data_IF_038605443336
#
_entry.id   IF_038605443336
#
_cell.length_a   1.000
_cell.length_b   1.000
_cell.length_c   1.000
_cell.angle_alpha   90.00
_cell.angle_beta   90.00
_cell.angle_gamma   90.00
#
_symmetry.space_group_name_H-M   'P 1'
#
loop_
_entity.id
_entity.type
_entity.pdbx_description
1 polymer ?
#
# COMPACT_ATOMS: atom_id res chain seq x y z
N UNK A 1 -9.20 28.93 54.88
CA UNK A 1 -7.92 29.60 55.06
C UNK A 1 -7.09 29.51 54.42
N UNK A 2 -6.45 30.07 53.41
CA UNK A 2 -5.63 31.21 53.26
C UNK A 2 -4.35 30.56 53.66
N UNK A 3 -3.44 30.64 52.29
CA UNK A 3 -2.61 31.73 51.57
C UNK A 3 -1.11 31.50 52.76
N UNK A 4 0.14 31.55 52.36
CA UNK A 4 0.58 32.31 51.17
C UNK A 4 1.60 31.74 51.14
N UNK A 5 2.88 31.70 49.87
CA UNK A 5 3.42 32.69 49.24
C UNK A 5 4.91 33.07 49.87
N UNK A 6 6.08 32.89 49.51
CA UNK A 6 7.24 33.68 49.54
C UNK A 6 8.40 33.31 48.83
N UNK A 7 8.18 33.81 47.21
CA UNK A 7 9.65 34.29 46.49
C UNK A 7 10.94 34.76 47.27
N UNK A 8 12.12 34.47 46.59
CA UNK A 8 13.27 35.51 46.69
C UNK A 8 14.16 35.43 45.60
N UNK A 9 14.52 36.73 45.15
CA UNK A 9 15.17 36.26 43.89
C UNK A 9 16.77 37.20 44.00
N UNK A 10 17.49 36.85 43.03
CA UNK A 10 18.57 37.54 42.61
C UNK A 10 20.00 37.08 43.69
N UNK A 11 21.28 36.97 43.00
CA UNK A 11 22.71 37.76 42.42
C UNK A 11 23.29 36.78 41.67
N UNK A 12 23.45 37.55 40.60
CA UNK A 12 25.19 37.26 39.80
C UNK A 12 26.06 38.14 40.43
N UNK A 13 26.96 38.06 39.85
CA UNK A 13 27.83 39.38 39.50
C UNK A 13 28.90 38.81 38.15
N UNK A 14 28.91 40.23 37.43
CA UNK A 14 29.73 40.17 36.10
C UNK A 14 31.08 40.34 36.96
N UNK A 15 31.99 40.27 36.05
CA UNK A 15 33.56 41.11 35.99
C UNK A 15 34.71 40.50 35.83
N UNK A 16 35.26 40.29 34.90
CA UNK A 16 36.72 40.01 34.32
C UNK A 16 37.86 40.70 34.80
N UNK A 17 38.97 41.17 34.57
CA UNK A 17 40.15 39.94 33.61
C UNK A 17 41.46 40.07 34.13
N UNK A 18 42.24 39.17 33.23
CA UNK A 18 43.83 39.15 33.15
C UNK A 18 44.47 37.63 33.04
N UNK A 19 45.20 37.78 32.06
CA UNK A 19 46.54 37.40 32.52
C UNK A 19 47.55 36.02 32.40
N UNK A 20 47.49 35.48 30.79
CA UNK A 20 48.77 34.92 30.97
C UNK A 20 49.09 33.40 30.76
N UNK A 21 49.56 32.99 29.76
CA UNK A 21 49.92 32.03 29.84
C UNK A 21 50.25 30.80 28.76
N UNK A 22 51.10 30.77 27.51
CA UNK A 22 51.15 29.71 26.10
C UNK A 22 51.29 28.24 26.90
N UNK A 23 50.27 27.45 26.07
CA UNK A 23 50.69 26.13 25.54
C UNK A 23 49.94 26.12 23.67
N UNK A 24 51.38 26.10 23.05
CA UNK A 24 51.10 25.68 21.59
C UNK A 24 51.21 23.89 21.82
N UNK A 25 49.98 23.55 21.28
CA UNK A 25 49.63 22.20 20.97
C UNK A 25 49.21 22.13 19.20
N UNK A 26 49.97 21.85 18.81
CA UNK A 26 49.97 21.69 17.20
C UNK A 26 49.03 20.03 17.11
N UNK A 27 47.56 20.00 16.99
CA UNK A 27 47.62 18.90 16.23
C UNK A 27 46.03 19.04 15.70
N UNK A 28 45.77 19.72 14.60
CA UNK A 28 45.15 19.14 13.49
C UNK A 28 45.09 18.06 12.65
N UNK A 29 44.55 16.75 13.17
CA UNK A 29 44.55 15.28 12.91
C UNK A 29 43.57 16.07 11.84
N UNK A 30 43.35 15.61 10.27
CA UNK A 30 42.63 15.72 9.39
C UNK A 30 42.36 14.13 9.70
N UNK A 31 40.99 13.64 10.08
CA UNK A 31 40.49 12.56 9.93
C UNK A 31 39.86 12.27 8.46
N UNK A 32 40.37 12.13 7.35
CA UNK A 32 39.79 12.31 6.64
C UNK A 32 39.51 10.84 5.44
N UNK A 33 40.29 10.09 6.23
CA UNK A 33 41.06 8.29 5.71
C UNK A 33 39.70 7.55 6.22
N UNK A 34 38.65 7.19 6.52
CA UNK A 34 38.13 6.26 7.26
C UNK A 34 37.22 5.92 6.27
N UNK A 35 36.50 7.16 5.68
CA UNK A 35 35.46 6.78 4.51
C UNK A 35 35.97 6.18 3.41
N UNK A 36 36.97 6.60 3.16
CA UNK A 36 37.70 6.27 1.50
C UNK A 36 37.90 4.92 1.82
N UNK A 37 38.00 4.10 2.56
CA UNK A 37 38.41 2.69 3.04
C UNK A 37 37.16 1.90 3.21
N UNK A 38 36.46 2.23 3.50
CA UNK A 38 34.45 1.75 3.33
C UNK A 38 34.06 1.96 2.02
N UNK A 39 34.25 2.81 1.38
CA UNK A 39 33.78 2.87 0.12
C UNK A 39 34.10 2.02 -0.80
N UNK A 40 35.24 1.79 -0.51
CA UNK A 40 36.15 0.81 -1.54
C UNK A 40 35.82 -0.60 -0.78
N UNK A 41 35.70 -0.81 0.04
CA UNK A 41 35.21 -2.37 0.62
C UNK A 41 33.69 -2.79 0.05
N UNK A 42 32.89 -1.51 0.10
CA UNK A 42 31.67 -1.57 -0.26
C UNK A 42 31.74 -1.79 -1.92
N UNK A 43 32.26 -1.21 -2.54
CA UNK A 43 32.42 -0.89 -4.25
C UNK A 43 33.08 -2.37 -4.42
N UNK A 44 33.84 -3.47 -3.81
CA UNK A 44 34.12 -4.16 -3.89
C UNK A 44 32.80 -5.52 -3.79
N UNK A 45 32.16 -5.33 -2.60
CA UNK A 45 31.07 -6.38 -1.96
C UNK A 45 29.93 -6.01 -3.55
N UNK A 46 29.69 -5.05 -3.66
CA UNK A 46 28.62 -4.39 -4.65
C UNK A 46 29.37 -5.34 -5.97
N UNK A 47 30.68 -5.69 -6.68
CA UNK A 47 31.09 -6.50 -7.69
C UNK A 47 30.93 -7.91 -7.52
N UNK A 48 30.94 -8.50 -5.93
CA UNK A 48 30.93 -9.91 -5.74
C UNK A 48 29.68 -10.27 -5.77
N UNK A 49 28.64 -9.53 -4.84
CA UNK A 49 27.30 -9.69 -5.52
C UNK A 49 26.43 -9.70 -6.88
N UNK A 50 27.15 -8.97 -7.20
CA UNK A 50 26.90 -8.96 -8.90
C UNK A 50 27.48 -9.82 -10.05
N UNK A 51 28.75 -10.35 -9.33
CA UNK A 51 29.12 -12.43 -10.21
C UNK A 51 28.10 -12.92 -9.35
N UNK A 52 28.12 -13.14 -7.92
CA UNK A 52 26.74 -14.39 -7.62
C UNK A 52 25.80 -14.38 -8.52
N UNK A 53 25.18 -13.09 -8.25
CA UNK A 53 24.35 -12.72 -9.55
C UNK A 53 24.06 -13.37 -11.13
N UNK A 54 25.18 -13.27 -11.38
CA UNK A 54 25.44 -13.49 -12.73
C UNK A 54 25.34 -15.45 -13.02
N UNK A 55 25.89 -16.08 -12.07
CA UNK A 55 25.98 -17.54 -11.78
C UNK A 55 24.81 -17.88 -11.40
N UNK A 56 23.93 -17.52 -10.44
CA UNK A 56 22.74 -17.37 -9.87
C UNK A 56 22.17 -16.10 -9.30
N UNK A 57 20.92 -16.33 -10.65
CA UNK A 57 20.26 -15.02 -10.66
C UNK A 57 18.50 -15.44 -9.95
N UNK A 58 18.97 -16.84 -9.45
CA UNK A 58 17.53 -16.82 -8.44
C UNK A 58 17.45 -16.86 -7.09
N UNK A 59 18.97 -16.19 -6.41
CA UNK A 59 19.66 -16.03 -5.09
C UNK A 59 18.60 -14.69 -4.48
N UNK A 60 17.35 -15.21 -3.96
CA UNK A 60 16.59 -13.90 -3.24
C UNK A 60 17.38 -12.48 -2.10
N UNK A 61 18.50 -13.68 -1.98
CA UNK A 61 18.46 -12.92 -0.31
C UNK A 61 19.97 -12.04 -0.84
N UNK A 62 20.72 -12.15 -2.36
CA UNK A 62 21.82 -12.04 -2.76
C UNK A 62 21.21 -10.49 -3.52
N UNK A 63 19.90 -10.58 -4.00
CA UNK A 63 19.21 -9.56 -4.92
C UNK A 63 19.30 -8.47 -3.31
N UNK A 64 18.29 -9.03 -2.47
CA UNK A 64 18.63 -8.02 -1.23
C UNK A 64 19.30 -7.08 -0.93
N UNK A 65 20.50 -8.06 -0.68
CA UNK A 65 22.04 -7.33 0.30
C UNK A 65 22.23 -6.51 -0.98
N UNK A 66 22.43 -6.55 -2.16
CA UNK A 66 23.25 -6.01 -3.05
C UNK A 66 21.93 -4.73 -3.71
N UNK A 67 20.56 -4.42 -3.12
CA UNK A 67 19.96 -3.90 -3.07
C UNK A 67 19.50 -2.36 -2.02
N UNK A 68 20.22 -3.37 -1.00
CA UNK A 68 20.41 -2.51 0.73
C UNK A 68 22.14 -1.89 -0.03
N UNK A 69 22.54 -2.30 -0.04
CA UNK A 69 24.24 -1.89 -0.17
C UNK A 69 24.05 -0.70 -1.80
N UNK A 70 24.26 -0.76 -2.50
CA UNK A 70 23.64 -0.34 -3.61
C UNK A 70 23.36 1.68 -2.69
N UNK A 71 21.80 1.34 -2.09
CA UNK A 71 20.89 2.38 -1.41
C UNK A 71 21.77 3.14 -0.36
N UNK A 72 22.87 2.32 0.18
CA UNK A 72 23.48 3.07 1.28
C UNK A 72 24.59 4.08 0.12
N UNK A 73 25.36 2.90 -0.47
CA UNK A 73 26.10 4.13 -1.44
C UNK A 73 25.66 5.02 -3.29
N UNK A 74 24.07 5.39 -2.55
CA UNK A 74 23.81 6.33 -3.25
C UNK A 74 23.97 5.68 -4.70
N UNK A 75 24.03 4.66 -5.83
CA UNK A 75 24.44 4.26 -6.50
C UNK A 75 23.18 4.24 -7.59
N UNK A 76 22.13 4.90 -7.64
CA UNK A 76 21.07 5.73 -7.71
C UNK A 76 19.96 4.71 -9.72
N UNK A 77 21.69 4.84 -10.32
CA UNK A 77 21.01 3.66 -11.50
C UNK A 77 21.48 2.22 -11.54
N UNK A 78 22.39 1.98 -10.89
CA UNK A 78 22.59 0.48 -10.48
C UNK A 78 21.19 0.03 -9.29
N UNK A 79 20.86 0.53 -8.42
CA UNK A 79 19.96 0.52 -7.53
C UNK A 79 18.95 0.15 -8.53
N UNK A 80 18.29 1.13 -9.69
CA UNK A 80 17.01 1.15 -9.95
C UNK A 80 16.95 -0.20 -10.84
N UNK A 81 18.26 -0.60 -11.65
CA UNK A 81 18.33 -1.42 -12.38
C UNK A 81 18.01 -2.97 -11.29
N UNK A 82 18.74 -2.67 -10.43
CA UNK A 82 19.13 -4.05 -9.57
C UNK A 82 17.46 -4.64 -8.78
N UNK A 83 16.40 -3.71 -8.74
CA UNK A 83 15.35 -3.54 -8.33
C UNK A 83 14.33 -3.75 -9.56
N UNK A 84 14.60 -3.92 -10.49
CA UNK A 84 13.53 -4.04 -12.17
C UNK A 84 14.13 -5.58 -12.24
N UNK A 85 15.59 -5.83 -12.13
CA UNK A 85 16.18 -7.15 -12.36
C UNK A 85 15.33 -7.84 -11.44
N UNK A 86 14.88 -7.88 -10.58
CA UNK A 86 14.60 -8.75 -9.13
C UNK A 86 13.31 -8.66 -9.12
N UNK A 87 12.58 -7.57 -9.29
CA UNK A 87 11.15 -7.99 -9.65
C UNK A 87 10.45 -8.58 -10.64
N UNK A 88 11.25 -8.89 -12.19
CA UNK A 88 11.01 -9.56 -13.23
C UNK A 88 10.79 -10.71 -12.30
N UNK A 89 11.91 -11.55 -11.77
CA UNK A 89 12.25 -12.86 -11.04
C UNK A 89 11.33 -13.26 -10.21
N UNK A 90 10.82 -12.52 -9.54
CA UNK A 90 10.27 -12.93 -7.65
C UNK A 90 8.74 -11.77 -7.79
N UNK A 91 8.08 -11.74 -7.39
CA UNK A 91 7.07 -10.96 -6.58
C UNK A 91 7.52 -10.75 -5.55
N UNK A 92 7.68 -9.21 -5.27
CA UNK A 92 8.07 -8.66 -4.10
C UNK A 92 7.02 -7.88 -3.04
N UNK A 93 7.28 -8.33 -1.83
CA UNK A 93 6.54 -7.70 -0.51
C UNK A 93 6.07 -6.52 -0.70
N UNK A 94 5.23 -5.94 0.12
CA UNK A 94 4.32 -4.60 0.37
C UNK A 94 5.77 -3.99 0.60
N UNK A 95 6.42 -4.62 1.64
CA UNK A 95 7.81 -3.42 2.01
C UNK A 95 8.75 -3.15 0.58
N UNK A 96 8.86 -3.92 0.78
CA UNK A 96 10.19 -4.03 -0.71
C UNK A 96 9.65 -3.18 -2.04
N UNK A 97 8.52 -2.94 -2.28
CA UNK A 97 7.74 -1.80 -2.94
C UNK A 97 7.54 -0.45 -2.75
N UNK A 98 7.13 -0.55 -1.34
CA UNK A 98 6.88 0.81 -0.84
C UNK A 98 7.96 1.06 -0.71
N UNK A 99 9.45 1.04 0.14
CA UNK A 99 11.27 1.18 -0.03
C UNK A 99 11.11 1.56 -1.83
N UNK A 100 11.09 1.49 -2.56
CA UNK A 100 11.29 1.68 -3.81
C UNK A 100 10.21 2.85 -4.83
N UNK A 101 9.46 2.42 -3.99
CA UNK A 101 8.14 4.03 -4.36
C UNK A 101 8.94 5.16 -4.14
N UNK A 102 8.61 4.84 -2.65
CA UNK A 102 9.27 6.12 -1.74
C UNK A 102 10.57 6.80 -2.37
N UNK A 103 11.85 6.04 -2.54
CA UNK A 103 12.40 6.52 -3.05
C UNK A 103 12.39 7.40 -4.80
N UNK A 104 11.63 6.72 -5.53
CA UNK A 104 11.45 7.06 -6.61
C UNK A 104 10.42 8.28 -6.23
N UNK A 105 9.72 8.96 -5.70
CA UNK A 105 8.23 9.81 -5.60
C UNK A 105 9.59 10.74 -4.92
N UNK A 106 10.65 10.40 -3.78
CA UNK A 106 11.42 11.62 -3.57
C UNK A 106 12.10 12.30 -4.49
N UNK A 107 13.06 11.48 -5.48
CA UNK A 107 13.16 11.78 -6.93
C UNK A 107 12.80 12.70 -8.06
N UNK A 108 11.64 12.17 -8.34
CA UNK A 108 10.27 12.88 -9.13
C UNK A 108 10.30 14.12 -8.67
N UNK A 109 10.49 14.54 -9.77
CA UNK A 109 10.29 16.44 -9.67
C UNK A 109 10.31 16.77 -10.56
N UNK A 110 9.71 16.21 -11.64
CA UNK A 110 9.10 16.67 -13.19
C UNK A 110 7.96 15.96 -13.25
N UNK A 111 6.97 16.41 -14.24
CA UNK A 111 5.73 15.98 -14.72
C UNK A 111 5.89 14.51 -15.49
N UNK A 112 6.98 14.23 -16.29
CA UNK A 112 7.23 12.99 -16.93
C UNK A 112 7.48 11.88 -15.74
N UNK A 113 8.45 11.75 -15.30
CA UNK A 113 8.62 11.54 -14.06
C UNK A 113 7.80 10.75 -12.84
N UNK A 114 6.85 11.73 -12.98
CA UNK A 114 5.39 11.30 -12.17
C UNK A 114 4.65 10.52 -12.79
N UNK A 115 4.65 10.10 -14.01
CA UNK A 115 4.19 8.87 -14.67
C UNK A 115 4.80 7.80 -14.57
N UNK A 116 6.32 7.82 -14.75
CA UNK A 116 7.13 6.22 -14.67
C UNK A 116 6.61 6.02 -12.65
N UNK A 117 6.79 6.91 -12.10
CA UNK A 117 5.94 6.74 -10.76
C UNK A 117 4.58 6.10 -10.84
N UNK A 118 3.86 6.41 -11.55
CA UNK A 118 2.42 5.83 -11.93
C UNK A 118 2.45 3.82 -12.45
N UNK A 119 3.41 4.23 -13.40
CA UNK A 119 3.76 2.71 -14.00
C UNK A 119 4.06 1.83 -12.77
N UNK A 120 5.25 2.58 -12.21
CA UNK A 120 5.87 1.16 -10.70
C UNK A 120 4.46 1.29 -10.12
N UNK A 121 3.51 2.41 -9.73
CA UNK A 121 2.63 1.87 -8.91
C UNK A 121 1.98 0.47 -9.44
N UNK A 122 1.62 0.72 -11.03
CA UNK A 122 0.71 -0.30 -11.62
C UNK A 122 1.13 -1.75 -11.45
N UNK A 123 2.62 -1.60 -11.24
CA UNK A 123 3.45 -2.85 -11.22
C UNK A 123 3.52 -3.46 -9.43
N UNK A 124 3.59 -2.89 -8.76
CA UNK A 124 3.35 -3.08 -6.91
C UNK A 124 2.05 -3.87 -7.00
N UNK A 125 1.50 -3.19 -7.32
CA UNK A 125 -0.33 -3.25 -7.01
C UNK A 125 -0.93 -4.80 -7.50
N UNK A 126 -0.07 -5.39 -8.30
CA UNK A 126 -0.42 -6.81 -8.89
C UNK A 126 0.68 -8.14 -8.34
N UNK A 127 1.71 -8.03 -7.01
CA UNK A 127 2.09 -9.25 -6.70
C UNK A 127 0.93 -9.53 -5.78
N UNK A 128 0.89 -8.69 -4.58
CA UNK A 128 -0.35 -8.98 -3.83
C UNK A 128 -0.99 -7.60 -2.84
N UNK A 129 -1.89 -8.48 -1.98
CA UNK A 129 -2.91 -7.45 -1.75
C UNK A 129 -1.58 -6.09 -0.89
N UNK A 130 -2.33 -5.26 -1.38
CA UNK A 130 -1.68 -4.11 -0.73
C UNK A 130 -1.80 -2.74 -0.03
N UNK A 131 -2.64 -2.81 1.11
CA UNK A 131 -3.28 -1.67 1.26
C UNK A 131 -2.41 -0.20 1.86
N UNK A 132 -1.42 -0.57 1.74
CA UNK A 132 -0.47 0.80 2.10
C UNK A 132 0.03 1.22 0.89
N UNK A 133 0.59 0.56 -0.17
CA UNK A 133 1.04 0.84 -1.41
C UNK A 133 -0.71 1.56 -2.16
N UNK A 134 -1.55 0.80 -1.92
CA UNK A 134 -2.96 1.34 -2.72
C UNK A 134 -3.30 3.12 -1.41
N UNK A 135 -3.16 2.94 -0.55
CA UNK A 135 -2.92 4.70 0.28
C UNK A 135 -1.52 5.42 0.09
N UNK A 136 -0.87 5.18 -0.52
CA UNK A 136 0.30 5.64 -0.74
C UNK A 136 -0.02 6.56 -1.93
N UNK A 137 0.03 5.56 -3.11
CA UNK A 137 -0.87 5.74 -4.52
C UNK A 137 -1.40 6.77 -5.01
N UNK A 138 -2.83 6.87 -3.61
CA UNK A 138 -3.49 7.46 -3.77
C UNK A 138 -3.26 9.09 -3.62
N UNK A 139 -2.53 8.97 -2.26
CA UNK A 139 -1.96 10.28 -1.59
C UNK A 139 -0.91 11.26 -2.90
N UNK A 140 0.03 10.11 -3.64
CA UNK A 140 0.74 10.92 -4.22
C UNK A 140 -0.02 11.32 -5.37
N UNK A 141 -0.86 11.27 -5.61
CA UNK A 141 -1.95 11.43 -6.85
C UNK A 141 -2.58 12.55 -6.46
N UNK A 142 -3.20 13.05 -5.64
CA UNK A 142 -3.52 13.88 -4.95
C UNK A 142 -2.67 15.29 -5.33
N UNK A 143 -0.90 14.96 -5.43
CA UNK A 143 -0.13 16.27 -5.68
C UNK A 143 -0.42 16.41 -7.14
N UNK A 144 -1.10 15.26 -8.13
CA UNK A 144 -1.14 15.91 -9.28
C UNK A 144 -2.79 16.56 -9.82
N UNK A 145 -3.43 16.65 -8.64
CA UNK A 145 -4.80 17.16 -8.69
C UNK A 145 -4.77 18.75 -9.74
N UNK A 146 -3.76 19.61 -10.10
CA UNK A 146 -3.92 21.03 -11.06
C UNK A 146 -3.61 20.29 -12.23
N UNK A 147 -3.56 19.37 -12.30
CA UNK A 147 -2.82 19.20 -13.80
C UNK A 147 -4.46 19.15 -14.64
N UNK A 148 -4.55 18.78 -15.83
CA UNK A 148 -5.48 18.38 -16.50
C UNK A 148 -6.42 17.17 -16.42
N UNK A 149 -7.85 16.74 -15.71
CA UNK A 149 -8.45 15.62 -15.10
C UNK A 149 -7.64 14.85 -14.55
N UNK A 150 -6.83 16.01 -13.48
CA UNK A 150 -6.06 15.60 -11.89
C UNK A 150 -7.41 15.03 -11.25
N UNK A 151 -8.73 15.37 -11.06
CA UNK A 151 -9.34 15.15 -10.19
C UNK A 151 -10.01 14.13 -10.27
N UNK A 152 -10.33 13.73 -11.50
CA UNK A 152 -10.87 12.56 -12.32
C UNK A 152 -9.96 11.21 -12.02
N UNK A 153 -8.49 11.45 -12.22
CA UNK A 153 -7.63 10.35 -12.11
C UNK A 153 -7.63 9.75 -10.38
N UNK A 154 -7.32 10.75 -9.47
CA UNK A 154 -7.38 10.76 -8.24
C UNK A 154 -8.60 9.85 -7.73
N UNK A 155 -10.12 10.26 -8.15
CA UNK A 155 -11.13 9.28 -7.79
C UNK A 155 -10.99 8.24 -8.34
N UNK A 156 -10.43 7.68 -9.80
CA UNK A 156 -10.10 6.89 -10.64
C UNK A 156 -9.27 5.63 -9.35
N UNK A 157 -8.57 6.27 -9.11
CA UNK A 157 -7.29 5.50 -8.40
C UNK A 157 -7.95 5.12 -6.91
N UNK A 158 -8.51 6.56 -5.98
CA UNK A 158 -9.67 5.98 -4.60
C UNK A 158 -10.50 4.72 -5.05
N UNK A 159 -11.37 4.50 -6.26
CA UNK A 159 -12.07 3.38 -6.53
C UNK A 159 -11.66 2.33 -6.92
N UNK A 160 -10.51 2.28 -7.66
CA UNK A 160 -9.76 0.99 -7.62
C UNK A 160 -9.27 0.68 -6.54
N UNK A 161 -8.56 0.96 -5.36
CA UNK A 161 -8.14 0.91 -3.91
C UNK A 161 -8.84 0.39 -3.47
N UNK A 162 -10.39 0.78 -3.24
CA UNK A 162 -11.44 0.13 -2.69
C UNK A 162 -12.19 -0.56 -3.55
N UNK A 163 -11.73 -0.63 -4.54
CA UNK A 163 -12.51 -2.60 -5.00
C UNK A 163 -11.36 -3.53 -4.69
N UNK A 164 -10.05 -3.19 -4.72
CA UNK A 164 -9.19 -4.32 -4.34
C UNK A 164 -9.05 -4.36 -2.14
N UNK A 165 -8.67 -3.37 -1.71
CA UNK A 165 -8.92 -3.31 -0.28
C UNK A 165 -9.85 -2.71 0.40
N UNK A 166 -10.62 -2.05 0.38
CA UNK A 166 -11.63 -1.56 0.82
C UNK A 166 -12.58 -2.44 1.34
N UNK A 167 -12.75 -3.55 1.74
CA UNK A 167 -13.30 -4.57 2.25
C UNK A 167 -12.23 -5.03 3.43
N UNK A 168 -10.84 -4.85 3.48
CA UNK A 168 -9.53 -4.96 3.88
C UNK A 168 -10.52 -4.81 5.83
N UNK A 169 -10.67 -6.00 6.71
CA UNK A 169 -11.81 -5.70 7.93
C UNK A 169 -10.92 -4.31 9.21
N UNK A 170 -9.83 -4.32 8.82
CA UNK A 170 -8.44 -3.63 9.51
C UNK A 170 -7.99 -2.51 9.21
N UNK A 171 -7.77 -2.84 7.59
CA UNK A 171 -6.99 -1.88 7.41
C UNK A 171 -7.50 -1.17 5.98
N UNK A 172 -8.87 -1.16 5.77
CA UNK A 172 -9.86 -0.78 4.56
C UNK A 172 -10.20 0.55 4.88
N UNK A 173 -10.48 0.53 6.33
CA UNK A 173 -11.06 1.83 6.96
C UNK A 173 -10.19 3.29 6.85
N UNK A 174 -8.64 3.40 6.88
CA UNK A 174 -7.68 4.19 6.02
C UNK A 174 -7.95 4.69 5.06
N UNK A 175 -8.22 4.04 4.07
CA UNK A 175 -8.61 4.01 2.60
C UNK A 175 -9.87 5.20 2.06
N UNK A 176 -11.02 4.73 2.92
CA UNK A 176 -11.99 5.12 2.85
C UNK A 176 -11.85 6.77 3.70
N UNK A 177 -11.33 6.85 4.75
CA UNK A 177 -11.15 7.89 5.52
C UNK A 177 -10.82 9.06 4.64
N UNK A 178 -9.12 8.69 3.90
CA UNK A 178 -8.57 8.95 2.96
C UNK A 178 -9.27 9.63 1.64
N UNK A 179 -10.01 8.42 1.13
CA UNK A 179 -11.06 9.05 0.27
C UNK A 179 -11.73 10.20 0.36
N UNK A 180 -12.80 9.74 1.88
CA UNK A 180 -13.66 11.01 2.18
C UNK A 180 -12.76 12.46 2.49
N UNK A 181 -11.69 12.69 2.76
CA UNK A 181 -11.06 13.83 3.37
C UNK A 181 -10.51 14.58 2.06
N UNK A 182 -10.22 13.44 1.13
CA UNK A 182 -10.06 14.55 -0.16
C UNK A 182 -11.64 14.84 -1.05
N UNK A 183 -12.43 13.91 -0.79
CA UNK A 183 -13.87 14.65 -1.35
C UNK A 183 -13.65 16.16 -0.45
N UNK A 184 -13.92 15.75 0.84
CA UNK A 184 -14.26 17.20 1.77
C UNK A 184 -13.73 18.41 1.40
N UNK A 185 -11.88 18.13 1.10
CA UNK A 185 -11.20 18.89 0.87
C UNK A 185 -11.70 19.55 -0.76
N UNK A 186 -12.04 19.12 -1.48
CA UNK A 186 -12.54 19.88 -2.74
C UNK A 186 -13.70 20.45 -2.77
N UNK A 187 -14.90 20.09 -1.69
CA UNK A 187 -16.31 20.70 -1.59
C UNK A 187 -15.60 21.98 -0.76
N UNK A 188 -14.32 22.23 0.58
CA UNK A 188 -14.12 23.29 0.99
C UNK A 188 -13.48 24.08 -0.26
N UNK A 189 -12.89 23.91 -0.48
CA UNK A 189 -12.20 24.83 -2.16
C UNK A 189 -13.33 25.07 -3.01
N UNK A 190 -14.24 24.31 -3.26
CA UNK A 190 -15.79 24.94 -4.11
C UNK A 190 -16.54 25.87 -2.99
N UNK A 191 -16.36 25.94 -1.90
CA UNK A 191 -17.72 27.21 -1.58
C UNK A 191 -17.30 28.54 -2.12
N UNK A 192 -18.63 29.03 -2.26
CA UNK A 192 -18.21 30.64 -2.07
C UNK A 192 -18.10 31.97 -1.38
N UNK A 193 -17.35 32.74 -1.62
CA UNK A 193 -17.17 33.34 -0.98
C UNK A 193 -17.88 34.05 0.27
N UNK A 194 -17.85 34.22 1.39
CA UNK A 194 -18.61 34.81 2.59
C UNK A 194 -19.79 35.84 2.03
N UNK A 195 -20.75 35.92 2.26
CA UNK A 195 -22.03 36.85 1.68
C UNK A 195 -22.07 37.07 0.11
N UNK A 196 -21.63 36.25 -0.61
CA UNK A 196 -21.82 35.64 -2.27
C UNK A 196 -22.87 34.81 -2.72
N UNK A 197 -23.69 35.24 -3.71
CA UNK A 197 -24.88 34.40 -3.86
C UNK A 197 -24.17 33.58 -4.98
N UNK A 198 -24.40 32.21 -4.48
CA UNK A 198 -23.25 30.83 -5.57
C UNK A 198 -24.38 30.82 -7.23
N UNK A 199 -23.69 30.66 -7.81
CA UNK A 199 -24.37 31.06 -9.69
C UNK A 199 -25.47 29.23 -9.46
N UNK A 200 -26.14 29.35 -10.64
CA UNK A 200 -26.94 27.91 -10.32
C UNK A 200 -26.43 26.53 -10.59
N UNK A 201 -24.82 27.05 -11.48
CA UNK A 201 -24.03 25.59 -11.67
C UNK A 201 -22.96 25.59 -10.43
N UNK A 202 -22.51 26.67 -9.84
CA UNK A 202 -21.85 26.29 -8.55
C UNK A 202 -22.65 25.38 -7.43
N UNK A 203 -23.82 26.01 -7.29
CA UNK A 203 -24.89 25.06 -6.57
C UNK A 203 -25.31 23.74 -6.82
N UNK A 204 -25.19 23.36 -8.07
CA UNK A 204 -24.85 21.81 -8.75
C UNK A 204 -23.59 21.07 -8.46
N UNK A 205 -22.48 21.99 -8.54
CA UNK A 205 -21.18 21.59 -8.16
C UNK A 205 -21.46 21.16 -7.39
N UNK A 206 -21.95 21.64 -6.03
CA UNK A 206 -21.63 21.86 -4.13
C UNK A 206 -22.38 20.27 -4.35
N UNK A 207 -23.81 20.43 -4.25
CA UNK A 207 -24.97 19.78 -4.05
C UNK A 207 -24.06 18.30 -5.21
N UNK A 208 -24.17 17.92 -5.96
CA UNK A 208 -23.30 16.82 -6.08
C UNK A 208 -21.97 16.77 -5.59
N UNK A 209 -20.86 17.41 -5.11
CA UNK A 209 -19.48 17.31 -4.00
C UNK A 209 -20.45 16.72 -2.67
N UNK A 210 -21.28 17.09 -2.30
CA UNK A 210 -21.91 16.54 -0.99
C UNK A 210 -23.02 15.36 -1.22
N UNK A 211 -23.54 15.22 -2.60
CA UNK A 211 -23.80 13.52 -2.99
C UNK A 211 -22.87 12.23 -2.80
N UNK A 212 -21.52 12.80 -2.90
CA UNK A 212 -20.66 11.85 -3.34
C UNK A 212 -20.15 11.77 -1.88
N UNK A 213 -19.77 12.27 -1.04
CA UNK A 213 -19.35 12.42 0.32
C UNK A 213 -20.45 11.76 1.21
N UNK A 214 -21.51 11.89 0.51
CA UNK A 214 -22.96 11.41 1.17
C UNK A 214 -22.76 9.69 1.09
N UNK A 215 -22.69 9.23 -0.75
CA UNK A 215 -22.61 8.04 -1.13
C UNK A 215 -21.07 7.47 -0.37
N UNK A 216 -19.97 8.17 -0.23
CA UNK A 216 -19.05 7.40 0.04
C UNK A 216 -19.34 7.13 2.00
N UNK A 217 -19.86 8.12 2.65
CA UNK A 217 -20.01 7.11 4.12
C UNK A 217 -21.00 6.20 3.88
N UNK A 218 -21.94 6.31 2.94
CA UNK A 218 -23.31 5.03 2.64
C UNK A 218 -22.70 3.99 1.88
N UNK A 219 -21.46 3.75 1.88
CA UNK A 219 -20.98 3.00 1.15
C UNK A 219 -20.48 2.26 2.29
N UNK A 220 -19.26 3.20 2.80
CA UNK A 220 -18.17 2.21 3.60
C UNK A 220 -19.39 1.69 4.80
N UNK A 221 -20.28 2.23 5.46
CA UNK A 221 -20.97 2.12 6.36
C UNK A 221 -21.64 0.56 6.03
N UNK A 222 -22.34 0.22 5.06
CA UNK A 222 -22.29 -1.32 3.98
C UNK A 222 -21.22 -2.14 4.50
N UNK A 223 -20.28 -2.01 4.88
CA UNK A 223 -18.80 -3.11 4.82
C UNK A 223 -18.56 -3.21 6.49
N UNK A 224 -18.24 -4.40 7.03
CA UNK A 224 -17.91 -5.00 8.37
C UNK A 224 -16.47 -4.68 8.63
N UNK A 225 -16.14 -3.03 8.52
CA UNK A 225 -14.78 -2.60 9.03
C UNK A 225 -14.97 -2.49 10.67
N UNK A 226 -13.48 -2.62 10.81
CA UNK A 226 -13.24 -3.00 12.08
C UNK A 226 -13.32 -0.48 12.48
N UNK A 227 -14.03 -1.04 14.56
CA UNK A 227 -14.25 0.65 14.83
C UNK A 227 -15.52 1.35 13.13
N UNK A 228 -16.52 1.07 13.44
CA UNK A 228 -17.05 1.32 12.13
C UNK A 228 -18.33 2.12 13.14
N UNK A 229 -18.91 1.93 14.14
CA UNK A 229 -19.27 2.60 14.87
C UNK A 229 -18.65 3.98 14.92
N UNK A 230 -17.34 4.39 15.08
CA UNK A 230 -17.10 5.50 14.52
C UNK A 230 -17.17 6.48 13.77
N UNK A 231 -16.70 5.98 12.47
CA UNK A 231 -17.27 6.45 10.85
C UNK A 231 -19.06 6.49 11.32
N UNK A 232 -19.81 5.80 11.60
CA UNK A 232 -21.49 5.97 11.98
C UNK A 232 -21.76 7.31 12.45
N UNK A 233 -20.99 7.58 13.94
CA UNK A 233 -21.04 8.59 14.86
C UNK A 233 -20.23 9.47 13.92
N UNK A 234 -19.33 10.06 12.97
CA UNK A 234 -18.79 10.98 12.03
C UNK A 234 -19.81 11.32 11.25
N UNK A 235 -20.42 10.24 10.45
CA UNK A 235 -21.55 10.70 9.37
C UNK A 235 -22.87 11.54 10.15
N UNK A 236 -23.32 10.76 11.28
CA UNK A 236 -24.45 11.52 11.90
C UNK A 236 -23.66 13.18 12.58
N UNK A 237 -22.43 13.31 12.56
CA UNK A 237 -22.31 14.77 12.67
C UNK A 237 -21.99 15.76 11.53
N UNK A 238 -21.71 15.23 10.84
CA UNK A 238 -21.20 15.78 9.37
C UNK A 238 -22.56 15.54 8.71
N UNK A 239 -23.69 15.04 9.05
CA UNK A 239 -24.91 14.89 7.86
C UNK A 239 -25.86 16.21 8.41
N UNK A 240 -26.31 17.34 7.63
CA UNK A 240 -27.03 18.21 7.88
C UNK A 240 -28.76 17.50 8.09
N UNK A 241 -28.69 16.71 7.15
CA UNK A 241 -29.75 16.11 7.20
C UNK A 241 -30.10 14.42 7.92
N UNK A 242 -30.63 13.73 8.19
CA UNK A 242 -31.43 12.64 8.83
C UNK A 242 -30.39 11.87 7.77
N UNK A 243 -29.68 10.77 8.70
CA UNK A 243 -29.24 9.34 7.69
C UNK A 243 -30.62 8.86 7.07
N UNK A 244 -30.57 8.44 5.70
CA UNK A 244 -31.56 7.46 5.30
C UNK A 244 -31.71 6.02 6.15
N UNK A 245 -32.61 5.82 5.96
CA UNK A 245 -33.01 4.69 6.98
C UNK A 245 -32.16 3.28 6.00
N UNK A 246 -31.99 3.32 5.22
CA UNK A 246 -31.76 2.23 4.27
C UNK A 246 -30.12 2.12 4.32
N UNK A 247 -29.49 3.22 4.49
CA UNK A 247 -28.09 3.21 5.05
C UNK A 247 -28.30 2.90 6.23
N UNK A 248 -29.02 3.13 7.65
CA UNK A 248 -29.03 2.53 8.80
C UNK A 248 -28.96 0.91 8.88
N UNK A 249 -30.14 0.28 8.09
CA UNK A 249 -29.99 -0.91 7.93
C UNK A 249 -29.00 -1.63 7.07
N UNK A 250 -28.74 -0.91 6.28
CA UNK A 250 -27.14 -1.59 5.83
C UNK A 250 -26.05 -1.45 7.25
N UNK A 251 -26.15 -0.85 7.61
CA UNK A 251 -25.31 -0.40 9.13
C UNK A 251 -25.33 -1.65 10.07
N UNK A 252 -26.45 -1.88 10.16
CA UNK A 252 -27.36 -2.79 11.09
C UNK A 252 -26.90 -4.35 10.80
N UNK A 253 -26.71 -4.23 9.38
CA UNK A 253 -26.22 -5.89 8.97
C UNK A 253 -24.43 -5.69 8.75
N UNK A 254 -24.29 -5.17 8.40
CA UNK A 254 -22.35 -4.78 8.31
C UNK A 254 -21.92 -5.02 9.38
N UNK A 255 -22.89 -4.69 10.71
CA UNK A 255 -22.55 -4.93 12.27
C UNK A 255 -22.06 -6.43 12.43
N UNK A 256 -23.31 -6.79 12.46
CA UNK A 256 -24.08 -8.07 12.62
C UNK A 256 -22.87 -8.99 11.86
N UNK A 257 -22.39 -8.79 10.91
CA UNK A 257 -21.60 -9.36 9.81
C UNK A 257 -20.15 -9.37 10.71
N UNK A 258 -19.36 -8.19 10.92
CA UNK A 258 -18.41 -7.93 11.52
C UNK A 258 -18.52 -8.84 12.91
N UNK A 259 -19.42 -8.93 13.75
CA UNK A 259 -19.43 -9.43 14.58
C UNK A 259 -19.14 -10.58 14.49
N UNK A 260 -19.97 -11.45 13.33
CA UNK A 260 -19.42 -13.32 12.86
C UNK A 260 -17.91 -13.25 12.48
N UNK A 261 -17.17 -12.21 12.11
CA UNK A 261 -15.66 -11.91 11.67
C UNK A 261 -14.94 -11.69 12.59
N UNK A 262 -15.00 -10.82 13.73
CA UNK A 262 -13.72 -10.61 14.87
C UNK A 262 -13.52 -11.72 15.42
N UNK A 263 -13.90 -12.96 15.98
CA UNK A 263 -13.37 -14.53 16.41
C UNK A 263 -12.05 -14.81 15.74
N UNK A 264 -12.26 -14.70 14.55
CA UNK A 264 -11.20 -14.74 13.23
C UNK A 264 -10.62 -13.83 13.02
N UNK A 265 -10.93 -12.14 12.95
CA UNK A 265 -9.58 -11.49 13.02
C UNK A 265 -8.83 -11.61 14.32
N UNK A 266 -9.76 -11.77 15.58
CA UNK A 266 -8.79 -11.95 16.36
C UNK A 266 -7.58 -13.30 17.02
N UNK A 267 -8.27 -14.52 15.94
CA UNK A 267 -7.10 -15.23 16.04
C UNK A 267 -5.92 -15.18 15.09
N UNK A 268 -6.13 -14.39 14.12
CA UNK A 268 -5.16 -13.71 13.49
C UNK A 268 -4.26 -12.76 13.89
N UNK A 269 -4.85 -11.99 15.01
CA UNK A 269 -3.77 -11.09 15.57
C UNK A 269 -3.26 -11.45 16.56
N UNK A 270 -3.73 -13.00 17.32
CA UNK A 270 -3.04 -13.87 18.51
C UNK A 270 -2.11 -14.90 17.96
N UNK A 271 -2.32 -15.19 16.76
CA UNK A 271 -1.10 -16.46 16.13
C UNK A 271 0.09 -15.62 16.25
N UNK A 272 1.04 -16.41 15.74
CA UNK A 272 2.45 -16.10 15.16
C UNK A 272 2.59 -16.88 13.63
N UNK A 273 2.91 -15.52 13.03
CA UNK A 273 3.53 -16.14 11.77
C UNK A 273 4.01 -16.92 11.47
N UNK A 274 3.64 -17.79 10.30
CA UNK A 274 2.60 -17.46 9.11
C UNK A 274 0.94 -17.89 9.14
N UNK A 275 0.52 -18.06 10.39
CA UNK A 275 -0.75 -17.94 10.59
C UNK A 275 -1.60 -18.64 9.68
N UNK A 276 -1.10 -19.64 9.25
CA UNK A 276 -1.78 -20.76 8.00
C UNK A 276 -3.36 -21.68 8.00
N UNK A 277 -2.92 -21.84 9.54
CA UNK A 277 -4.51 -23.04 10.44
C UNK A 277 -5.42 -21.71 10.55
N UNK A 278 -5.43 -20.50 11.08
CA UNK A 278 -5.94 -19.42 11.13
C UNK A 278 -6.68 -18.72 9.91
N UNK A 279 -5.77 -18.58 8.93
CA UNK A 279 -6.30 -18.46 7.87
C UNK A 279 -7.33 -19.32 6.72
N UNK A 280 -6.90 -20.89 7.03
CA UNK A 280 -7.40 -21.26 6.77
C UNK A 280 -9.14 -22.01 7.28
N UNK A 281 -9.05 -21.46 8.56
CA UNK A 281 -10.53 -21.70 9.41
C UNK A 281 -11.54 -19.88 8.33
N UNK A 282 -10.75 -19.46 8.63
CA UNK A 282 -11.34 -18.15 8.34
C UNK A 282 -11.84 -18.36 6.66
N UNK A 283 -11.18 -18.89 5.99
CA UNK A 283 -11.34 -19.39 3.86
C UNK A 283 -12.52 -20.35 4.48
N UNK A 284 -12.60 -20.65 5.22
CA UNK A 284 -13.55 -21.64 5.27
C UNK A 284 -15.13 -21.16 5.67
N UNK A 285 -14.74 -20.48 6.78
CA UNK A 285 -16.19 -19.76 7.18
C UNK A 285 -16.70 -18.56 5.90
N UNK A 286 -15.83 -18.08 5.01
CA UNK A 286 -16.14 -16.95 4.38
C UNK A 286 -16.72 -18.01 3.34
N UNK A 287 -15.97 -19.12 2.25
CA UNK A 287 -16.13 -20.26 1.56
C UNK A 287 -17.80 -20.90 2.19
N UNK A 288 -18.18 -20.63 3.29
CA UNK A 288 -19.59 -21.02 3.66
C UNK A 288 -20.37 -20.18 3.30
N UNK A 289 -20.47 -19.01 3.62
CA UNK A 289 -21.04 -17.72 3.36
C UNK A 289 -21.34 -17.28 1.67
N UNK A 290 -20.61 -17.31 1.02
CA UNK A 290 -20.55 -17.53 -0.22
C UNK A 290 -20.26 -15.94 -0.93
N UNK A 291 -19.78 -15.25 -0.38
CA UNK A 291 -19.73 -14.01 -1.07
C UNK A 291 -18.70 -13.77 -1.85
N UNK A 292 -18.54 -13.76 -2.91
CA UNK A 292 -17.39 -13.87 -4.16
C UNK A 292 -16.17 -12.86 -3.67
N UNK A 293 -16.39 -11.64 -3.34
CA UNK A 293 -15.44 -10.54 -2.91
C UNK A 293 -14.54 -10.54 -1.57
N UNK A 294 -15.49 -11.46 -0.62
CA UNK A 294 -14.60 -11.33 0.86
C UNK A 294 -14.27 -12.73 0.77
N UNK A 295 -14.76 -13.70 -0.06
CA UNK A 295 -13.54 -15.11 -0.42
C UNK A 295 -12.64 -14.64 -1.00
N UNK A 296 -12.65 -13.74 -1.72
CA UNK A 296 -11.45 -13.22 -3.02
C UNK A 296 -10.28 -12.69 -1.47
N UNK A 297 -10.84 -11.54 -1.27
CA UNK A 297 -10.13 -11.06 -0.40
C UNK A 297 -9.25 -12.04 1.35
N UNK A 298 -9.99 -12.98 1.58
CA UNK A 298 -9.47 -13.74 2.81
C UNK A 298 -8.56 -14.63 1.77
N UNK A 299 -8.55 -14.86 0.65
CA UNK A 299 -7.35 -15.78 0.03
C UNK A 299 -6.44 -14.98 -0.25
N UNK A 300 -6.55 -13.82 -0.67
CA UNK A 300 -5.67 -12.80 -0.48
C UNK A 300 -4.43 -12.49 -0.23
N UNK A 301 -5.12 -12.29 0.92
CA UNK A 301 -4.62 -11.78 2.48
C UNK A 301 -4.26 -13.04 2.89
N UNK A 302 -4.50 -14.18 3.24
CA UNK A 302 -3.74 -15.36 3.35
C UNK A 302 -2.50 -15.45 2.39
N UNK A 303 -2.38 -15.50 0.80
CA UNK A 303 -1.28 -15.56 0.19
C UNK A 303 -0.26 -14.26 0.14
N UNK A 304 -0.83 -13.06 0.92
CA UNK A 304 0.37 -12.24 1.15
C UNK A 304 1.66 -12.82 2.31
N UNK A 305 0.51 -13.61 3.31
CA UNK A 305 1.67 -13.95 4.37
C UNK A 305 2.18 -15.57 4.30
N UNK A 306 1.95 -16.31 3.00
CA UNK A 306 1.61 -17.68 3.01
C UNK A 306 1.88 -18.24 1.37
N UNK A 307 2.58 -17.05 0.73
CA UNK A 307 2.86 -17.48 -0.90
C UNK A 307 3.51 -18.71 -1.14
N UNK A 308 4.70 -19.30 -0.52
CA UNK A 308 5.04 -20.33 -1.05
C UNK A 308 4.53 -21.64 -0.56
N UNK A 309 3.04 -21.58 -0.25
CA UNK A 309 1.90 -22.79 0.38
C UNK A 309 1.05 -23.08 -1.58
N UNK A 310 1.71 -23.97 -1.92
CA UNK A 310 1.54 -24.50 -2.90
C UNK A 310 -0.63 -25.10 -2.88
N UNK A 311 -0.63 -25.73 -1.91
CA UNK A 311 -2.10 -26.13 -1.59
C UNK A 311 -2.85 -25.03 -1.45
N UNK A 312 -2.39 -23.80 -0.91
CA UNK A 312 -3.24 -22.56 -1.06
C UNK A 312 -3.67 -22.08 -2.23
N UNK A 313 -2.87 -21.90 -3.07
CA UNK A 313 -3.26 -21.44 -4.46
C UNK A 313 -3.83 -22.39 -5.30
N UNK A 314 -3.72 -23.54 -4.98
CA UNK A 314 -4.31 -24.30 -6.06
C UNK A 314 -5.52 -24.51 -5.76
N UNK A 315 -5.79 -24.82 -4.16
CA UNK A 315 -7.63 -23.78 -3.18
C UNK A 315 -8.60 -22.75 -3.81
N UNK A 316 -7.49 -21.83 -4.07
CA UNK A 316 -7.59 -20.27 -4.76
C UNK A 316 -8.44 -20.55 -6.14
N UNK A 317 -7.13 -21.00 -7.03
CA UNK A 317 -7.13 -20.84 -8.10
C UNK A 317 -8.39 -21.84 -8.94
N UNK A 318 -8.56 -23.07 -8.19
CA UNK A 318 -9.92 -23.99 -8.52
C UNK A 318 -11.41 -23.07 -7.90
N UNK A 319 -11.41 -22.48 -6.83
CA UNK A 319 -12.04 -22.10 -6.78
C UNK A 319 -13.07 -20.64 -7.74
N UNK A 320 -11.97 -19.59 -7.80
CA UNK A 320 -11.60 -18.74 -9.33
C UNK A 320 -11.91 -19.43 -10.79
N UNK A 321 -11.65 -20.89 -11.18
CA UNK A 321 -11.84 -21.30 -12.38
C UNK A 321 -13.55 -21.94 -12.42
N UNK A 322 -13.67 -22.50 -10.99
CA UNK A 322 -14.96 -23.41 -10.91
C UNK A 322 -16.34 -22.21 -10.69
N UNK A 323 -16.20 -21.09 -9.91
CA UNK A 323 -16.98 -20.06 -9.68
C UNK A 323 -17.38 -18.83 -10.17
N UNK A 324 -16.24 -17.91 -10.50
CA UNK A 324 -16.00 -17.02 -11.13
C UNK A 324 -15.81 -16.93 -12.33
N UNK A 325 -15.12 -17.45 -12.90
CA UNK A 325 -14.86 -17.70 -14.41
C UNK A 325 -14.67 -16.21 -15.28
N UNK A 326 -13.88 -15.39 -13.97
CA UNK A 326 -13.70 -14.14 -14.83
C UNK A 326 -12.03 -14.59 -14.92
N UNK A 327 -12.27 -13.87 -16.36
CA UNK A 327 -11.01 -14.03 -17.46
C UNK A 327 -9.51 -14.03 -16.45
N UNK A 328 -9.96 -12.49 -16.40
CA UNK A 328 -8.53 -11.67 -15.83
C UNK A 328 -7.75 -11.96 -14.73
N UNK A 329 -9.17 -12.45 -13.52
CA UNK A 329 -8.51 -12.64 -12.51
C UNK A 329 -7.84 -13.81 -12.24
N UNK A 330 -8.63 -14.93 -13.19
CA UNK A 330 -8.26 -16.28 -13.16
C UNK A 330 -7.08 -16.45 -13.75
N UNK A 331 -6.43 -16.08 -15.04
CA UNK A 331 -5.07 -15.98 -15.39
C UNK A 331 -4.02 -15.01 -14.76
N UNK A 332 -4.50 -13.74 -13.58
CA UNK A 332 -3.42 -12.87 -12.75
C UNK A 332 -3.02 -14.09 -11.81
N UNK A 333 -4.33 -14.86 -10.96
CA UNK A 333 -3.80 -15.61 -9.96
C UNK A 333 -3.18 -16.62 -10.43
N UNK A 334 -3.32 -17.64 -11.38
CA UNK A 334 -2.92 -18.51 -12.19
C UNK A 334 -1.07 -18.17 -12.14
N UNK A 335 -0.73 -16.90 -12.76
CA UNK A 335 0.28 -16.42 -13.40
C UNK A 335 1.27 -15.81 -12.00
N UNK A 336 0.66 -15.52 -11.00
CA UNK A 336 1.13 -14.90 -9.53
C UNK A 336 1.71 -16.74 -8.92
N UNK A 337 1.22 -17.83 -8.97
CA UNK A 337 0.96 -18.76 -8.29
C UNK A 337 2.42 -19.78 -8.91
N UNK A 338 2.47 -19.39 -10.17
CA UNK A 338 3.87 -19.70 -10.80
C UNK A 338 4.88 -19.38 -10.63
N UNK A 339 4.93 -17.97 -10.42
CA UNK A 339 5.97 -17.15 -9.95
C UNK A 339 6.18 -17.34 -8.48
N UNK A 340 5.35 -17.64 -7.55
CA UNK A 340 5.95 -18.12 -6.17
C UNK A 340 6.19 -19.29 -5.77
N UNK A 341 5.80 -20.52 -6.97
CA UNK A 341 5.70 -21.48 -6.66
C UNK A 341 6.15 -22.38 -7.70
N UNK A 342 7.40 -22.36 -8.50
CA UNK A 342 7.80 -22.47 -9.43
C UNK A 342 8.01 -24.13 -10.13
N UNK A 343 8.55 -24.57 -8.80
CA UNK A 343 8.74 -26.19 -8.26
C UNK A 343 7.39 -26.80 -8.64
N UNK A 344 6.39 -26.43 -8.42
CA UNK A 344 5.36 -27.28 -8.37
C UNK A 344 4.40 -27.20 -9.68
N UNK A 345 4.55 -28.04 -10.61
CA UNK A 345 3.72 -28.40 -11.62
C UNK A 345 2.78 -28.81 -11.84
N UNK A 346 1.73 -29.05 -10.60
CA UNK A 346 0.45 -29.12 -10.75
C UNK A 346 0.00 -27.61 -10.93
N UNK A 347 0.70 -26.38 -10.28
CA UNK A 347 0.57 -25.02 -10.40
C UNK A 347 -0.08 -24.80 -12.47
N UNK A 348 1.16 -25.22 -12.68
CA UNK A 348 1.76 -25.02 -14.41
C UNK A 348 0.89 -25.75 -15.05
N UNK A 349 0.67 -26.96 -14.87
CA UNK A 349 -0.35 -27.86 -15.64
C UNK A 349 -1.90 -27.18 -15.28
N UNK A 350 -2.32 -26.54 -14.14
CA UNK A 350 -3.31 -25.99 -13.87
C UNK A 350 -3.47 -24.45 -14.96
N UNK A 351 -2.62 -23.49 -14.87
CA UNK A 351 -2.60 -22.40 -15.46
C UNK A 351 -2.53 -22.30 -17.37
N UNK A 352 -2.10 -23.40 -17.49
CA UNK A 352 -2.23 -24.12 -19.06
C UNK A 352 -3.66 -24.62 -19.25
N UNK A 353 -4.42 -25.49 -18.72
CA UNK A 353 -5.89 -25.71 -18.44
C UNK A 353 -6.50 -24.30 -18.61
N UNK A 354 -6.29 -23.39 -17.87
CA UNK A 354 -7.00 -22.22 -17.56
C UNK A 354 -6.63 -21.09 -18.38
N UNK A 355 -5.58 -20.98 -19.29
CA UNK A 355 -5.43 -20.22 -20.68
C UNK A 355 -5.88 -21.05 -21.92
N UNK A 356 -6.31 -22.29 -21.88
CA UNK A 356 -7.13 -22.93 -22.74
C UNK A 356 -8.74 -22.91 -23.08
N UNK A 357 -9.09 -23.28 -21.61
CA UNK A 357 -10.27 -22.70 -21.15
C UNK A 357 -10.92 -21.41 -21.79
N UNK A 358 -10.02 -20.06 -21.18
CA UNK A 358 -10.26 -18.69 -21.76
C UNK A 358 -9.80 -18.54 -22.84
N UNK A 359 -9.33 -19.34 -23.91
CA UNK A 359 -8.59 -19.33 -25.30
C UNK A 359 -7.76 -17.69 -25.23
N UNK A 360 -6.39 -18.21 -24.47
CA UNK A 360 -5.46 -17.27 -24.54
C UNK A 360 -4.67 -17.49 -26.22
N UNK A 361 -4.11 -16.51 -26.75
CA UNK A 361 -3.21 -16.63 -27.62
C UNK A 361 -2.44 -17.75 -28.05
N UNK A 362 -1.96 -18.54 -28.35
CA UNK A 362 -0.79 -19.37 -28.63
C UNK A 362 1.00 -18.32 -28.68
N UNK A 363 0.64 -17.13 -29.13
CA UNK A 363 1.93 -16.32 -29.05
C UNK A 363 2.16 -16.29 -27.49
N UNK A 364 1.12 -15.92 -26.64
CA UNK A 364 1.22 -15.90 -24.98
C UNK A 364 1.77 -17.04 -24.84
N UNK A 365 1.50 -18.16 -24.85
CA UNK A 365 1.60 -19.39 -24.26
C UNK A 365 3.08 -20.21 -24.60
N UNK A 366 3.18 -19.52 -25.52
CA UNK A 366 4.62 -19.95 -26.06
C UNK A 366 5.96 -19.00 -25.75
N UNK A 367 5.69 -17.98 -24.90
CA UNK A 367 6.31 -17.22 -24.59
C UNK A 367 7.47 -15.93 -25.23
N UNK A 368 6.30 -15.91 -27.17
CA UNK A 368 6.99 -15.31 -27.71
C UNK A 368 6.89 -13.64 -27.36
N UNK A 369 6.19 -13.47 -26.39
CA UNK A 369 5.91 -12.06 -26.52
C UNK A 369 5.90 -11.60 -24.52
N UNK A 370 7.11 -12.59 -24.43
CA UNK A 370 7.63 -12.41 -22.97
C UNK A 370 8.88 -11.77 -23.53
N UNK A 371 9.44 -12.18 -24.54
CA UNK A 371 11.10 -11.90 -25.01
C UNK A 371 11.21 -11.15 -25.73
N UNK A 372 10.37 -9.99 -26.32
CA UNK A 372 10.59 -8.64 -27.12
C UNK A 372 9.85 -7.73 -26.45
#
# INVERSE_FOLDING_TARGET
EAAAAAEEEKRLPEGDPESGGDSEDEGDSDSSGDGEDEEKENEAEIQRLEEQLSINAFDYNCHLDLIKLLRQEGELVKLRRARQKMSELFPLTEEIWLDWLKDEIKMASESSEREEVYELFERAVKDYICPEIWLEYAQYSIGGIGQEGGIEKVRSIFERALTAVGLHVTKGTALWEAYREFENAILETAQPAPGSIPSPEQQQMLCSQLEKIHTLFGRQLGIPLLDMEASFAEYEEWSEDPIPETIIKNYKKALQQLEKCKPYEEALLGAETPKLAEYQAYIDFEMKAGDPARIQLIYERALAENCLVPDLWARYNQYLDRQLKVKELVLSAHDRAVRNCPWTVGLWIRYLLAMERHRVDHSVISGKERLS
#
